data_IF_175952487733
#
_entry.id   IF_175952487733
#
_cell.length_a   1.000
_cell.length_b   1.000
_cell.length_c   1.000
_cell.angle_alpha   90.00
_cell.angle_beta   90.00
_cell.angle_gamma   90.00
#
_symmetry.space_group_name_H-M   'P 1'
#
loop_
_entity.id
_entity.type
_entity.pdbx_description
1 polymer ?
#
# COMPACT_ATOMS: atom_id res chain seq x y z
N UNK A 1 -18.82 -12.72 -28.57
CA UNK A 1 -17.84 -12.49 -27.61
C UNK A 1 -17.99 -10.47 -27.08
N UNK A 2 -18.81 -10.58 -25.89
CA UNK A 2 -18.65 -9.17 -25.39
C UNK A 2 -17.70 -9.38 -24.48
N UNK A 3 -16.49 -8.72 -24.69
CA UNK A 3 -15.55 -8.58 -23.81
C UNK A 3 -15.87 -7.19 -22.82
N UNK A 4 -15.70 -7.97 -21.74
CA UNK A 4 -16.38 -7.07 -20.58
C UNK A 4 -14.88 -6.38 -20.28
N UNK A 5 -14.87 -5.33 -21.04
CA UNK A 5 -13.97 -4.24 -20.46
C UNK A 5 -13.74 -4.01 -18.82
N UNK A 6 -14.52 -4.31 -18.00
CA UNK A 6 -14.53 -4.59 -16.78
C UNK A 6 -13.86 -5.32 -16.32
N UNK A 7 -13.29 -6.50 -16.66
CA UNK A 7 -13.47 -7.75 -15.88
C UNK A 7 -11.70 -7.41 -16.06
N UNK A 8 -11.10 -6.77 -17.32
CA UNK A 8 -8.94 -6.46 -17.11
C UNK A 8 -8.77 -6.23 -16.31
N UNK A 9 -9.20 -4.92 -15.33
CA UNK A 9 -8.91 -3.92 -14.74
C UNK A 9 -9.01 -4.45 -12.96
N UNK A 10 -10.81 -5.09 -13.25
CA UNK A 10 -10.47 -6.49 -12.12
C UNK A 10 -9.44 -7.69 -11.33
N UNK A 11 -9.21 -7.93 -12.69
CA UNK A 11 -8.16 -9.00 -12.31
C UNK A 11 -6.63 -8.54 -12.46
N UNK A 12 -6.88 -7.73 -12.72
CA UNK A 12 -5.10 -6.81 -12.73
C UNK A 12 -5.25 -6.44 -11.49
N UNK A 13 -5.96 -5.77 -10.76
CA UNK A 13 -6.18 -5.77 -9.32
C UNK A 13 -6.17 -6.87 -8.19
N UNK A 14 -6.86 -8.14 -8.52
CA UNK A 14 -6.38 -9.27 -8.17
C UNK A 14 -5.28 -9.73 -7.83
N UNK A 15 -4.74 -9.87 -9.30
CA UNK A 15 -3.03 -10.02 -9.02
C UNK A 15 -2.38 -9.21 -8.59
N UNK A 16 -1.91 -7.94 -8.68
CA UNK A 16 -1.17 -7.15 -7.77
C UNK A 16 -1.66 -6.91 -6.39
N UNK A 17 -2.88 -6.68 -6.15
CA UNK A 17 -3.37 -7.44 -4.36
C UNK A 17 -2.50 -8.28 -3.66
N UNK A 18 -2.59 -9.72 -4.77
CA UNK A 18 -2.23 -11.02 -3.99
C UNK A 18 -0.69 -11.25 -4.11
N UNK A 19 -0.29 -10.49 -5.37
CA UNK A 19 1.23 -10.35 -5.35
C UNK A 19 1.89 -9.79 -4.32
N UNK A 20 1.24 -8.31 -4.28
CA UNK A 20 1.36 -7.50 -3.27
C UNK A 20 1.72 -7.59 -2.15
N UNK A 21 0.75 -8.22 -1.57
CA UNK A 21 0.53 -9.32 -0.07
C UNK A 21 1.76 -10.17 0.04
N UNK A 22 1.39 -11.02 -0.87
CA UNK A 22 2.51 -12.16 -1.13
C UNK A 22 4.10 -11.16 -0.52
N UNK A 23 4.23 -10.81 -1.62
CA UNK A 23 5.90 -9.84 -1.05
C UNK A 23 5.90 -9.43 0.37
N UNK A 24 4.97 -8.75 0.76
CA UNK A 24 5.37 -8.12 2.18
C UNK A 24 5.07 -9.70 3.09
N UNK A 25 4.12 -10.52 2.96
CA UNK A 25 4.10 -11.37 3.82
C UNK A 25 5.84 -12.22 3.85
N UNK A 26 6.22 -12.33 2.84
CA UNK A 26 7.53 -12.83 2.25
C UNK A 26 8.90 -11.86 3.30
N UNK A 27 8.73 -10.70 2.92
CA UNK A 27 9.05 -9.49 3.52
C UNK A 27 9.43 -9.91 5.05
N UNK A 28 7.99 -9.85 5.71
CA UNK A 28 8.05 -9.99 7.22
C UNK A 28 8.72 -11.19 7.82
N UNK A 29 8.54 -12.44 6.65
CA UNK A 29 9.31 -13.59 7.13
C UNK A 29 9.80 -13.85 6.67
N UNK A 30 11.51 -13.60 6.34
CA UNK A 30 12.62 -14.01 5.44
C UNK A 30 12.53 -15.19 6.05
N UNK A 31 12.89 -16.15 4.84
CA UNK A 31 13.31 -17.53 5.08
C UNK A 31 14.88 -17.29 5.79
N UNK A 32 15.42 -18.07 6.25
CA UNK A 32 16.79 -18.37 6.74
C UNK A 32 17.84 -18.53 5.96
N UNK A 33 17.24 -18.69 4.37
CA UNK A 33 18.65 -18.80 3.82
C UNK A 33 18.72 -17.21 3.49
N UNK A 34 17.93 -16.49 3.37
CA UNK A 34 17.86 -14.84 3.31
C UNK A 34 18.63 -14.59 4.30
N UNK A 35 18.96 -14.60 5.34
CA UNK A 35 19.52 -14.25 6.44
C UNK A 35 20.97 -14.61 6.69
N UNK A 36 21.42 -13.92 6.14
CA UNK A 36 22.93 -14.16 6.44
C UNK A 36 23.77 -14.55 7.59
N UNK A 37 23.39 -15.44 7.74
CA UNK A 37 24.48 -16.33 9.12
C UNK A 37 24.71 -15.21 10.40
N UNK A 38 24.17 -14.57 11.26
CA UNK A 38 24.81 -14.34 12.35
C UNK A 38 23.53 -13.99 13.29
N UNK A 39 23.24 -14.86 14.08
CA UNK A 39 22.06 -15.36 14.70
C UNK A 39 21.99 -14.46 15.90
N UNK A 40 21.88 -13.03 15.88
CA UNK A 40 21.11 -11.79 16.56
C UNK A 40 19.79 -11.74 16.36
N UNK A 41 18.80 -11.89 17.09
CA UNK A 41 17.78 -11.83 16.95
C UNK A 41 17.32 -10.36 17.40
N UNK A 42 17.43 -9.31 16.35
CA UNK A 42 16.53 -8.07 16.30
C UNK A 42 15.61 -8.15 15.49
N UNK A 43 14.26 -8.62 15.66
CA UNK A 43 13.14 -8.22 14.88
C UNK A 43 13.21 -7.54 13.95
N UNK A 44 14.02 -6.30 13.74
CA UNK A 44 13.62 -4.95 12.79
C UNK A 44 14.41 -5.62 12.00
N UNK A 45 15.98 -6.07 12.37
CA UNK A 45 17.41 -6.30 11.15
C UNK A 45 16.65 -7.32 9.93
N UNK A 46 15.57 -8.62 10.10
CA UNK A 46 15.33 -9.23 9.73
C UNK A 46 13.84 -8.80 8.33
N UNK A 47 14.04 -7.35 8.06
CA UNK A 47 12.77 -7.19 6.89
C UNK A 47 13.68 -7.28 5.45
N UNK A 48 13.17 -7.87 4.67
CA UNK A 48 13.50 -7.99 3.27
C UNK A 48 13.30 -6.55 2.57
N UNK A 49 13.86 -5.63 2.24
CA UNK A 49 13.84 -4.32 1.60
C UNK A 49 13.05 -4.41 0.15
N UNK A 50 13.98 -5.08 -0.28
CA UNK A 50 13.81 -5.16 -2.20
C UNK A 50 11.98 -6.21 -2.07
N UNK A 51 12.03 -6.89 -1.40
CA UNK A 51 10.46 -7.40 -1.49
C UNK A 51 9.47 -6.38 -1.05
N UNK A 52 9.91 -5.90 0.01
CA UNK A 52 8.73 -4.56 0.58
C UNK A 52 8.49 -3.42 -0.13
N UNK A 53 9.91 -2.72 -0.68
CA UNK A 53 9.61 -2.36 -1.97
C UNK A 53 8.98 -2.55 -3.01
N UNK A 54 8.81 -4.06 -3.93
CA UNK A 54 8.30 -4.70 -4.66
C UNK A 54 7.22 -4.19 -4.82
N UNK A 55 6.42 -5.62 -3.35
CA UNK A 55 5.10 -5.07 -2.67
C UNK A 55 4.54 -3.83 -3.08
N UNK A 56 5.06 -3.05 -2.31
CA UNK A 56 4.94 -1.75 -2.38
C UNK A 56 4.42 -1.16 -3.52
N UNK A 57 5.13 -1.27 -4.92
CA UNK A 57 4.97 -1.27 -6.01
C UNK A 57 3.45 -1.34 -6.57
N UNK A 58 3.38 -3.16 -5.87
CA UNK A 58 1.86 -3.76 -6.43
C UNK A 58 1.15 -2.99 -6.39
N UNK A 59 0.43 -2.67 -4.44
CA UNK A 59 -0.29 -2.31 -3.89
C UNK A 59 -0.64 -0.87 -4.41
N UNK A 60 0.49 -0.07 -4.93
CA UNK A 60 0.14 1.28 -5.57
C UNK A 60 -0.36 1.61 -6.77
N UNK A 61 -0.23 0.17 -7.75
CA UNK A 61 -0.19 0.34 -9.14
C UNK A 61 -1.64 0.20 -9.07
N UNK A 62 -2.38 -0.83 -8.04
CA UNK A 62 -3.82 -1.27 -7.82
C UNK A 62 -4.45 0.36 -8.16
N UNK A 63 -4.08 1.61 -7.65
CA UNK A 63 -4.30 2.75 -7.58
C UNK A 63 -4.88 2.96 -9.40
N UNK A 64 -4.35 2.47 -9.95
CA UNK A 64 -4.38 2.88 -11.57
C UNK A 64 -5.29 2.23 -11.99
N UNK A 65 -5.94 0.53 -11.24
CA UNK A 65 -6.46 0.04 -12.32
C UNK A 65 -7.52 0.16 -11.83
N UNK A 66 -7.98 0.19 -10.60
CA UNK A 66 -9.00 0.49 -9.37
C UNK A 66 -9.02 0.90 -7.81
N UNK A 67 -9.17 1.97 -7.48
CA UNK A 67 -9.14 3.24 -6.90
C UNK A 67 -9.75 2.25 -5.54
N UNK A 68 -10.58 1.80 -5.61
CA UNK A 68 -11.01 1.10 -4.17
C UNK A 68 -10.14 -0.28 -3.71
N UNK A 69 -9.04 -0.50 -4.63
CA UNK A 69 -8.34 -1.37 -3.71
C UNK A 69 -6.95 -1.00 -3.15
N UNK A 70 -7.26 0.46 -3.10
CA UNK A 70 -6.47 0.74 -2.22
C UNK A 70 -6.42 0.75 -0.41
N UNK A 71 -7.82 -0.06 -0.69
CA UNK A 71 -7.93 -0.52 0.71
C UNK A 71 -7.30 -1.61 1.05
N UNK A 72 -6.19 -2.73 0.01
CA UNK A 72 -5.20 -3.42 0.27
C UNK A 72 -4.08 -3.45 1.05
N UNK A 73 -3.91 -1.60 0.85
CA UNK A 73 -2.51 -1.24 1.53
C UNK A 73 -3.20 -0.87 3.12
N UNK A 74 -4.12 -1.12 3.71
CA UNK A 74 -4.37 -0.95 5.46
C UNK A 74 -3.71 -2.96 6.01
N UNK A 75 -3.92 -3.67 4.84
CA UNK A 75 -3.45 -4.70 5.70
C UNK A 75 -2.40 -4.36 5.74
N UNK A 76 -1.18 -3.69 5.64
CA UNK A 76 0.26 -3.21 6.29
C UNK A 76 -0.01 -3.21 7.80
N UNK A 77 -1.08 -2.00 8.25
CA UNK A 77 -1.03 -2.18 10.03
C UNK A 77 -0.91 -3.48 10.45
N UNK A 78 -1.65 -4.55 10.40
CA UNK A 78 -1.88 -5.83 11.18
C UNK A 78 -0.50 -6.84 10.84
N UNK A 79 -0.22 -6.75 9.45
CA UNK A 79 1.35 -7.19 9.08
C UNK A 79 2.22 -6.83 9.05
N UNK A 80 2.77 -5.54 9.65
CA UNK A 80 3.85 -4.84 10.69
C UNK A 80 3.66 -4.05 11.59
N UNK A 81 2.91 -4.36 12.12
CA UNK A 81 2.37 -3.60 13.59
C UNK A 81 3.63 -4.22 14.66
N UNK A 82 3.89 -5.19 14.60
CA UNK A 82 5.05 -4.99 15.86
C UNK A 82 6.58 -4.05 15.27
N UNK A 83 6.65 -4.15 14.08
CA UNK A 83 7.90 -3.10 13.02
C UNK A 83 7.40 -1.95 13.75
N UNK A 84 6.39 -1.72 12.94
CA UNK A 84 5.49 -0.19 13.86
C UNK A 84 5.60 0.26 14.84
N UNK A 85 5.53 -0.70 15.96
CA UNK A 85 5.43 -0.51 17.30
C UNK A 85 7.06 0.01 17.88
N UNK A 86 7.77 -1.00 17.09
CA UNK A 86 9.74 -0.56 17.39
C UNK A 86 10.13 0.31 17.26
N UNK A 87 9.68 1.19 15.61
CA UNK A 87 9.63 1.95 15.34
C UNK A 87 9.62 3.27 16.01
N UNK A 88 8.40 3.54 16.08
CA UNK A 88 7.50 4.95 17.15
C UNK A 88 8.44 4.67 18.57
N UNK A 89 8.85 3.09 18.72
CA UNK A 89 9.20 2.81 20.57
C UNK A 89 10.43 4.14 20.14
N UNK A 90 11.58 3.71 19.24
CA UNK A 90 12.38 3.84 19.08
C UNK A 90 12.49 5.47 18.58
N UNK A 91 11.89 6.37 17.89
CA UNK A 91 11.61 7.54 17.45
C UNK A 91 10.91 8.26 19.50
N UNK A 92 10.45 7.65 19.84
CA UNK A 92 10.15 8.04 21.47
C UNK A 92 11.11 7.93 22.06
N UNK A 93 12.21 7.07 22.28
CA UNK A 93 13.05 7.56 22.64
C UNK A 93 14.59 8.32 22.44
N UNK A 94 14.37 8.53 20.92
CA UNK A 94 15.38 9.58 20.37
C UNK A 94 14.65 10.84 20.57
N UNK A 95 13.23 11.61 20.96
CA UNK A 95 12.61 12.50 21.57
C UNK A 95 13.01 12.68 23.16
N UNK A 96 13.60 11.77 23.62
CA UNK A 96 13.28 12.04 24.95
C UNK A 96 15.07 11.90 25.54
N UNK A 97 16.29 12.14 24.40
CA UNK A 97 17.42 11.86 25.21
C UNK A 97 18.15 12.59 24.65
N UNK A 98 19.16 12.90 25.19
CA UNK A 98 20.23 13.95 24.81
C UNK A 98 21.25 13.99 24.00
N UNK A 99 21.94 13.40 23.63
CA UNK A 99 22.98 12.56 22.66
C UNK A 99 22.41 12.82 20.74
N UNK A 100 22.69 13.89 20.11
CA UNK A 100 22.82 14.39 18.79
C UNK A 100 23.15 13.67 17.92
N UNK A 101 24.17 13.07 17.93
CA UNK A 101 25.14 12.54 16.71
C UNK A 101 24.66 11.16 16.63
N UNK A 102 24.31 10.20 17.91
CA UNK A 102 24.17 9.08 17.84
C UNK A 102 22.29 8.74 17.14
N UNK A 103 21.15 10.01 17.62
CA UNK A 103 20.47 10.30 17.11
C UNK A 103 19.78 10.21 15.52
N UNK A 104 21.01 10.85 15.11
CA UNK A 104 21.14 10.98 13.45
C UNK A 104 20.92 9.40 12.84
N UNK A 105 21.91 8.89 13.19
CA UNK A 105 21.83 7.32 12.97
C UNK A 105 21.15 6.44 13.10
N UNK A 106 20.46 6.78 14.32
CA UNK A 106 19.31 5.91 14.68
C UNK A 106 17.98 6.36 14.18
N UNK A 107 17.59 7.60 14.02
CA UNK A 107 16.30 7.69 13.53
C UNK A 107 16.65 7.78 11.86
N UNK A 108 17.61 7.61 10.80
CA UNK A 108 17.80 6.88 9.37
C UNK A 108 17.80 5.43 9.45
N UNK A 109 17.62 5.19 10.44
CA UNK A 109 17.92 3.75 10.45
C UNK A 109 16.41 3.16 10.45
N UNK A 110 16.00 3.94 11.36
CA UNK A 110 14.40 3.42 11.93
C UNK A 110 13.88 3.82 10.73
N UNK A 111 13.78 5.10 9.83
CA UNK A 111 13.17 5.70 8.74
C UNK A 111 13.43 4.60 7.63
N UNK A 112 14.66 3.69 7.73
CA UNK A 112 14.67 2.78 5.81
C UNK A 112 13.57 1.92 5.83
N UNK A 113 12.58 1.62 6.85
CA UNK A 113 12.01 0.11 6.48
C UNK A 113 10.10 1.14 5.74
N UNK A 114 9.98 2.26 6.58
CA UNK A 114 8.96 3.03 5.93
C UNK A 114 9.37 3.65 4.89
N UNK A 115 10.48 4.08 4.29
CA UNK A 115 10.95 4.65 3.35
C UNK A 115 10.46 3.66 2.14
N UNK A 116 11.12 2.56 2.46
CA UNK A 116 11.14 1.36 1.57
C UNK A 116 9.79 0.98 0.90
N UNK A 117 8.62 1.27 1.89
CA UNK A 117 7.22 1.28 1.22
C UNK A 117 7.06 2.29 0.73
N UNK A 118 7.28 3.98 1.39
CA UNK A 118 6.65 4.91 0.56
C UNK A 118 7.04 5.40 -0.62
N UNK A 119 8.25 5.60 -0.57
CA UNK A 119 9.70 6.01 -2.10
C UNK A 119 8.83 4.90 -2.78
N UNK A 120 8.59 3.45 -3.18
CA UNK A 120 7.97 2.88 -3.97
C UNK A 120 6.81 3.38 -4.39
N UNK A 121 5.83 3.33 -3.44
CA UNK A 121 4.70 3.68 -3.73
C UNK A 121 4.31 5.19 -4.16
N UNK A 122 4.92 6.26 -3.97
CA UNK A 122 4.87 7.08 -4.57
C UNK A 122 5.40 7.77 -5.81
N UNK A 123 6.45 6.61 -6.04
CA UNK A 123 7.14 6.66 -7.83
C UNK A 123 6.30 6.19 -8.33
N UNK A 124 5.40 5.58 -7.95
CA UNK A 124 3.99 5.06 -9.15
C UNK A 124 2.75 6.00 -8.90
N UNK A 125 2.16 6.58 -7.67
CA UNK A 125 1.04 7.34 -7.30
C UNK A 125 1.39 8.96 -8.04
N UNK A 126 2.55 9.73 -7.94
CA UNK A 126 2.66 10.41 -8.09
C UNK A 126 2.55 10.65 -9.56
N UNK A 127 2.98 10.39 -10.78
CA UNK A 127 2.53 10.43 -11.89
C UNK A 127 1.30 9.64 -12.39
N UNK A 128 0.46 8.59 -11.48
CA UNK A 128 -0.60 8.98 -11.66
C UNK A 128 -1.65 10.22 -11.68
N UNK A 129 -1.12 10.13 -10.38
CA UNK A 129 -2.31 12.03 -10.06
C UNK A 129 -2.11 12.79 -11.19
N UNK A 130 -0.41 13.30 -11.40
CA UNK A 130 -0.09 14.24 -12.59
C UNK A 130 -0.70 13.84 -13.92
N UNK A 131 -0.91 12.63 -14.19
CA UNK A 131 -1.35 12.25 -15.28
C UNK A 131 -3.61 12.78 -15.41
N UNK A 132 -4.19 12.28 -13.85
CA UNK A 132 -5.19 12.86 -14.31
C UNK A 132 -5.50 13.75 -14.31
N UNK A 133 -4.60 14.58 -12.89
CA UNK A 133 -4.43 16.13 -13.35
C UNK A 133 -4.67 16.70 -14.64
N UNK A 134 -3.62 16.17 -15.84
CA UNK A 134 -3.88 16.73 -17.05
C UNK A 134 -4.69 16.98 -17.51
N UNK A 135 -5.83 15.22 -17.76
CA UNK A 135 -7.03 14.92 -18.33
C UNK A 135 -8.35 14.79 -17.84
N UNK A 136 -8.42 15.50 -16.23
CA UNK A 136 -9.66 15.54 -15.77
C UNK A 136 -9.53 16.59 -15.27
N UNK A 137 -8.27 17.49 -15.02
CA UNK A 137 -8.58 18.73 -13.89
C UNK A 137 -8.24 18.18 -12.47
N UNK A 138 -8.30 17.09 -11.99
CA UNK A 138 -8.53 16.15 -10.88
C UNK A 138 -7.59 15.40 -10.67
N UNK A 139 -6.72 15.17 -9.54
CA UNK A 139 -5.60 13.94 -9.44
C UNK A 139 -6.44 12.73 -8.83
N UNK A 140 -8.14 12.99 -8.38
CA UNK A 140 -8.74 12.10 -7.50
C UNK A 140 -9.64 11.61 -8.87
N UNK A 141 -9.70 11.81 -10.01
CA UNK A 141 -11.05 11.71 -11.17
C UNK A 141 -10.09 10.79 -11.59
N UNK A 142 -10.63 9.66 -11.86
CA UNK A 142 -10.32 8.52 -12.57
C UNK A 142 -11.37 8.37 -13.96
N UNK A 143 -11.92 9.90 -14.53
CA UNK A 143 -12.37 9.02 -15.56
C UNK A 143 -13.97 8.78 -15.41
N UNK A 144 -14.46 8.89 -14.23
CA UNK A 144 -16.22 8.38 -13.30
C UNK A 144 -17.36 9.53 -14.43
N UNK A 145 -17.19 10.48 -14.59
CA UNK A 145 -17.92 11.17 -14.66
C UNK A 145 -17.57 11.62 -16.64
N UNK A 146 -17.19 10.31 -17.10
CA UNK A 146 -16.99 10.74 -18.44
C UNK A 146 -17.19 9.46 -19.15
N UNK A 147 -17.98 8.83 -18.30
CA UNK A 147 -18.13 7.54 -18.77
C UNK A 147 -19.62 7.28 -19.20
N UNK A 148 -19.77 6.84 -20.38
CA UNK A 148 -21.00 6.86 -21.14
C UNK A 148 -21.91 5.64 -20.68
N UNK A 149 -22.50 5.83 -19.62
CA UNK A 149 -23.63 5.40 -19.01
C UNK A 149 -24.91 5.17 -19.62
N UNK A 150 -25.78 4.33 -19.46
CA UNK A 150 -27.17 4.82 -19.62
C UNK A 150 -28.13 5.27 -18.45
N UNK A 151 -27.14 5.51 -17.48
CA UNK A 151 -27.86 6.04 -15.70
C UNK A 151 -26.62 7.01 -15.52
N UNK A 152 -26.86 7.77 -15.03
CA UNK A 152 -25.69 9.16 -14.72
C UNK A 152 -25.20 8.54 -13.32
N UNK A 153 -24.02 7.94 -13.44
CA UNK A 153 -23.85 7.45 -12.14
C UNK A 153 -23.04 8.63 -11.24
N UNK A 154 -23.01 9.48 -11.79
CA UNK A 154 -22.41 10.97 -11.13
C UNK A 154 -23.58 11.39 -9.46
N UNK A 155 -25.07 11.16 -10.06
CA UNK A 155 -26.20 11.55 -9.22
C UNK A 155 -26.48 10.11 -8.58
N UNK A 156 -25.45 9.08 -8.50
CA UNK A 156 -25.81 8.30 -7.97
C UNK A 156 -25.69 8.02 -6.25
N UNK A 157 -26.26 8.17 -5.42
CA UNK A 157 -26.20 8.56 -3.55
C UNK A 157 -26.24 6.86 -3.14
N UNK A 158 -25.29 6.19 -3.18
CA UNK A 158 -25.59 5.17 -2.56
C UNK A 158 -26.29 5.23 -0.58
N UNK A 159 -27.56 4.79 -0.21
CA UNK A 159 -27.62 5.08 1.17
C UNK A 159 -26.91 3.88 2.04
N UNK A 160 -26.46 4.00 3.19
CA UNK A 160 -25.53 3.78 4.32
C UNK A 160 -26.66 2.05 4.51
N UNK A 161 -27.80 1.93 4.52
CA UNK A 161 -28.78 0.93 4.73
C UNK A 161 -28.70 0.34 3.78
N UNK A 162 -28.74 0.06 2.18
CA UNK A 162 -28.35 -0.39 0.73
C UNK A 162 -26.92 -1.02 1.06
N UNK A 163 -25.76 -0.22 1.34
CA UNK A 163 -25.00 -1.03 1.75
C UNK A 163 -24.80 -1.78 2.66
N UNK A 164 -24.80 -1.60 4.05
CA UNK A 164 -25.71 -2.95 4.77
C UNK A 164 -26.20 -3.92 4.65
N UNK A 165 -26.78 -3.90 3.73
CA UNK A 165 -28.12 -5.11 2.75
C UNK A 165 -26.74 -5.58 1.99
N UNK A 166 -26.38 -5.07 1.32
CA UNK A 166 -25.12 -5.23 0.11
C UNK A 166 -24.45 -6.38 0.58
N UNK A 167 -23.47 -5.63 1.80
CA UNK A 167 -22.71 -6.56 2.84
C UNK A 167 -23.16 -7.57 2.90
N UNK A 168 -24.31 -7.87 3.80
CA UNK A 168 -24.92 -8.85 4.06
C UNK A 168 -25.47 -9.90 3.41
N UNK A 169 -25.89 -9.31 1.75
CA UNK A 169 -26.05 -10.17 0.76
C UNK A 169 -24.56 -11.47 0.45
N UNK A 170 -23.64 -10.57 0.15
CA UNK A 170 -22.44 -11.38 -0.38
C UNK A 170 -21.70 -12.26 1.07
N UNK A 171 -22.07 -11.89 2.07
CA UNK A 171 -21.48 -12.57 3.11
C UNK A 171 -21.96 -13.67 3.66
#
# INVERSE_FOLDING_TARGET
>A
YRTNFYSVPIAASLLLSTLGLWLWMGAAHPNAADAGGDGGANTVESLSLPRLAAGSVCIAANVGCRPSFVVVAFAAFPLFWPQIRAIVGQLRAIASGSDVRGRARTVLHALRTPLAVLVPALVVVVPLFAYNMVRFSSPFDFGSSYQITVTDMTSYHQSWSNFIWTVAYYL
#
